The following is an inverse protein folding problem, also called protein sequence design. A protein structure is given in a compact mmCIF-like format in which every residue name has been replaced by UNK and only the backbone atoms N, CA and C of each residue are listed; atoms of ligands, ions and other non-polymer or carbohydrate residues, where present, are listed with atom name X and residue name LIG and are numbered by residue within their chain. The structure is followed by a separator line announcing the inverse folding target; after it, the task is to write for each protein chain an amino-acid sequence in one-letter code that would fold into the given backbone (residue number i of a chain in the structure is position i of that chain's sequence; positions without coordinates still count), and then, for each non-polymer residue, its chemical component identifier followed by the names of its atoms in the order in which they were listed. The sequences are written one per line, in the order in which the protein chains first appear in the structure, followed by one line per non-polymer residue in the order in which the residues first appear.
data_IF_969757794119
#
_entry.id   IF_969757794119
#
_cell.length_a   1.000
_cell.length_b   1.000
_cell.length_c   1.000
_cell.angle_alpha   90.00
_cell.angle_beta   90.00
_cell.angle_gamma   90.00
#
_symmetry.space_group_name_H-M   'P 1'
#
loop_
_entity.id
_entity.type
_entity.pdbx_description
1 polymer ?
#
# COMPACT_ATOMS: atom_id res chain seq x y z
N UNK A 1 25.98 0.24 -4.37
CA UNK A 1 25.57 0.44 -2.98
C UNK A 1 24.60 -0.52 -2.21
N UNK A 2 25.34 -0.65 -1.27
CA UNK A 2 24.69 -2.01 -0.21
C UNK A 2 24.01 -0.86 0.93
N UNK A 3 22.57 -0.99 1.11
CA UNK A 3 22.44 0.24 2.46
C UNK A 3 22.11 -0.75 3.17
N UNK A 4 22.72 -1.13 4.55
CA UNK A 4 22.66 -1.97 5.76
C UNK A 4 21.73 -0.96 6.96
N UNK A 5 20.39 -0.99 6.46
CA UNK A 5 20.06 -0.36 7.93
C UNK A 5 20.12 -1.87 8.96
N UNK A 6 20.85 -1.20 9.86
CA UNK A 6 20.46 -1.54 11.28
C UNK A 6 18.99 -0.87 11.88
N UNK A 7 17.69 -1.59 10.89
CA UNK A 7 16.41 -0.72 11.07
C UNK A 7 16.01 -0.87 12.80
N UNK A 8 15.69 0.14 13.43
CA UNK A 8 14.91 -0.08 14.97
C UNK A 8 14.07 0.35 14.14
N UNK A 9 12.58 0.15 14.35
CA UNK A 9 11.29 0.71 14.27
C UNK A 9 10.95 1.03 15.62
N UNK A 10 10.55 2.82 15.34
CA UNK A 10 10.13 3.73 16.11
C UNK A 10 8.41 3.89 16.06
N UNK A 11 7.17 3.08 16.93
CA UNK A 11 6.10 3.61 16.49
C UNK A 11 5.48 4.14 17.94
N UNK A 12 4.65 5.70 17.56
CA UNK A 12 4.06 6.48 18.58
C UNK A 12 2.86 6.63 18.15
N UNK A 13 2.09 6.19 19.44
CA UNK A 13 0.02 5.86 19.94
C UNK A 13 0.17 7.55 20.11
N UNK A 14 -0.61 8.46 19.19
CA UNK A 14 -0.85 9.52 19.84
C UNK A 14 -1.80 9.60 20.88
N UNK A 15 -3.07 8.75 20.63
CA UNK A 15 -3.94 8.51 21.44
C UNK A 15 -3.95 7.98 22.71
N UNK A 16 -2.77 7.28 23.47
CA UNK A 16 -2.65 6.45 24.62
C UNK A 16 -1.30 7.74 24.81
N UNK A 17 -0.65 8.59 24.13
CA UNK A 17 0.63 9.47 24.45
C UNK A 17 1.63 8.06 24.39
N UNK A 18 1.96 7.14 23.77
CA UNK A 18 3.08 5.83 24.07
C UNK A 18 3.77 6.01 23.22
N UNK A 19 4.89 5.46 23.09
CA UNK A 19 5.82 4.95 22.43
C UNK A 19 6.51 3.66 22.51
N UNK A 20 7.40 2.79 21.37
CA UNK A 20 7.52 1.48 21.23
C UNK A 20 8.31 1.16 20.34
N UNK A 21 9.82 0.94 20.45
CA UNK A 21 11.03 0.36 19.92
C UNK A 21 11.12 -0.65 19.58
N UNK A 22 11.15 -1.41 18.23
CA UNK A 22 11.53 -2.62 18.22
C UNK A 22 12.65 -2.87 17.01
N UNK A 23 13.65 -3.87 17.64
CA UNK A 23 14.84 -3.75 16.84
C UNK A 23 14.20 -4.88 15.72
N UNK A 24 14.70 -4.41 14.61
CA UNK A 24 14.74 -5.35 13.05
C UNK A 24 15.79 -5.73 12.92
N UNK A 25 16.88 -5.90 13.42
CA UNK A 25 18.22 -6.54 12.48
C UNK A 25 18.00 -7.88 12.49
N UNK A 26 17.56 -8.49 12.95
CA UNK A 26 17.00 -10.00 12.86
C UNK A 26 15.66 -10.51 11.86
N UNK A 27 15.54 -9.88 10.97
CA UNK A 27 13.90 -9.77 10.67
C UNK A 27 13.87 -10.08 9.10
N UNK A 28 15.30 -9.63 8.41
CA UNK A 28 15.77 -9.91 7.19
C UNK A 28 16.28 -11.49 6.84
N UNK A 29 15.10 -12.04 6.44
CA UNK A 29 15.16 -13.42 5.63
C UNK A 29 15.57 -13.45 4.36
N UNK A 30 16.86 -14.43 3.66
CA UNK A 30 17.67 -14.11 2.90
C UNK A 30 16.54 -15.13 1.48
N UNK A 31 15.57 -15.85 1.79
CA UNK A 31 14.70 -16.10 0.77
C UNK A 31 13.22 -15.85 0.88
N UNK A 32 13.22 -13.79 2.01
CA UNK A 32 12.18 -13.29 1.40
C UNK A 32 11.49 -12.91 -0.11
N UNK A 33 10.60 -12.64 -0.41
CA UNK A 33 10.69 -12.36 -1.68
C UNK A 33 10.46 -11.04 -2.22
N UNK A 34 10.61 -10.08 -0.99
CA UNK A 34 10.52 -8.97 -0.99
C UNK A 34 11.78 -7.56 -0.32
N UNK A 35 12.82 -8.77 0.63
CA UNK A 35 13.34 -7.90 1.12
C UNK A 35 14.81 -8.66 0.94
N UNK A 36 14.91 -10.20 0.80
CA UNK A 36 15.54 -11.35 0.11
C UNK A 36 16.63 -10.89 -0.58
N UNK A 37 17.25 -12.05 -0.98
CA UNK A 37 18.79 -11.66 -2.57
C UNK A 37 18.04 -12.09 -3.90
N UNK A 38 16.92 -13.03 -3.73
CA UNK A 38 16.07 -12.72 -5.12
C UNK A 38 14.58 -12.47 -4.67
N UNK A 39 13.95 -11.11 -5.25
CA UNK A 39 13.64 -10.39 -5.34
C UNK A 39 12.57 -10.35 -6.48
N UNK A 40 11.24 -10.88 -6.30
CA UNK A 40 10.43 -10.96 -7.25
C UNK A 40 9.45 -9.92 -7.05
N UNK A 41 8.93 -9.34 -5.59
CA UNK A 41 7.47 -8.32 -5.36
C UNK A 41 6.16 -9.12 -5.66
N UNK A 42 6.06 -10.22 -5.58
CA UNK A 42 4.87 -11.24 -6.00
C UNK A 42 3.51 -10.28 -6.10
N UNK A 43 3.35 -9.04 -5.10
CA UNK A 43 2.08 -8.43 -4.65
C UNK A 43 2.30 -7.15 -5.58
N UNK A 44 3.37 -6.56 -6.35
CA UNK A 44 3.13 -5.34 -6.69
C UNK A 44 3.01 -5.61 -8.09
N UNK A 45 3.22 -6.71 -8.83
CA UNK A 45 2.82 -7.17 -10.48
C UNK A 45 1.37 -8.12 -10.19
N UNK A 46 0.97 -8.28 -9.24
CA UNK A 46 -0.55 -9.04 -8.55
C UNK A 46 -2.11 -7.39 -9.80
N UNK A 47 -2.26 -7.85 -10.76
CA UNK A 47 -2.97 -6.72 -11.23
C UNK A 47 -4.36 -6.51 -11.11
N UNK A 48 -4.64 -7.49 -9.67
CA UNK A 48 -5.84 -6.99 -9.16
C UNK A 48 -6.07 -5.87 -8.69
N UNK A 49 -7.32 -5.15 -9.46
CA UNK A 49 -7.79 -3.73 -8.98
C UNK A 49 -8.28 -3.85 -7.91
N UNK A 50 -7.33 -3.43 -6.37
CA UNK A 50 -7.77 -3.05 -5.62
C UNK A 50 -8.48 -2.16 -5.69
N UNK A 51 -10.25 -2.25 -5.37
CA UNK A 51 -11.26 -1.49 -4.82
C UNK A 51 -10.62 -1.25 -3.26
N UNK A 52 -10.27 -0.54 -2.50
CA UNK A 52 -10.17 -0.56 -1.37
C UNK A 52 -11.36 0.80 -0.64
N UNK A 53 -12.41 -0.21 -0.23
CA UNK A 53 -13.54 0.53 1.31
C UNK A 53 -12.61 1.39 1.78
N UNK A 54 -12.08 2.50 1.74
CA UNK A 54 -12.08 3.08 3.19
C UNK A 54 -13.55 3.71 4.09
N UNK A 55 -13.36 3.08 5.02
CA UNK A 55 -14.84 3.42 5.67
C UNK A 55 -14.49 4.68 6.43
N UNK A 56 -15.33 5.97 6.23
CA UNK A 56 -15.23 7.10 6.26
C UNK A 56 -14.87 8.35 5.26
N UNK A 57 -14.52 7.71 4.05
CA UNK A 57 -14.58 8.49 3.47
C UNK A 57 -15.51 8.68 2.04
N UNK A 58 -15.97 10.03 1.82
CA UNK A 58 -17.10 9.82 0.71
C UNK A 58 -16.23 10.37 -0.65
N UNK A 59 -15.51 9.80 -0.83
CA UNK A 59 -14.54 9.43 -1.93
C UNK A 59 -14.44 8.37 -2.34
N UNK A 60 -14.62 7.85 -3.69
CA UNK A 60 -14.25 6.99 -4.35
C UNK A 60 -12.85 6.78 -5.15
N UNK A 61 -11.94 6.00 -5.26
CA UNK A 61 -10.64 6.30 -5.87
C UNK A 61 -10.91 5.22 -6.87
N UNK A 62 -10.93 5.74 -8.51
CA UNK A 62 -11.01 4.92 -9.75
C UNK A 62 -9.93 4.79 -10.21
N UNK A 63 -8.88 3.73 -10.74
CA UNK A 63 -7.85 3.63 -11.20
C UNK A 63 -7.96 2.56 -12.38
N UNK A 64 -8.11 3.03 -13.99
CA UNK A 64 -8.17 2.01 -14.79
C UNK A 64 -7.54 3.13 -15.99
N UNK A 65 -6.77 2.82 -16.94
CA UNK A 65 -6.22 3.16 -17.93
C UNK A 65 -7.02 3.72 -19.34
N UNK A 66 -8.24 3.46 -19.00
CA UNK A 66 -9.25 3.91 -19.80
C UNK A 66 -10.01 5.38 -19.69
N UNK A 67 -10.30 5.57 -18.22
CA UNK A 67 -10.36 6.80 -17.97
C UNK A 67 -9.88 7.97 -18.56
N UNK A 68 -8.75 8.05 -19.28
CA UNK A 68 -8.20 8.96 -19.68
C UNK A 68 -8.90 9.43 -21.27
N UNK A 69 -10.14 8.31 -21.96
CA UNK A 69 -10.63 8.81 -22.91
C UNK A 69 -12.23 8.61 -22.48
N UNK A 70 -12.49 8.74 -21.29
CA UNK A 70 -13.97 9.09 -21.08
C UNK A 70 -14.21 10.40 -19.78
N UNK A 71 -14.90 11.20 -20.61
CA UNK A 71 -15.88 12.00 -19.98
C UNK A 71 -15.77 12.22 -18.99
N UNK A 72 -15.96 13.41 -17.93
CA UNK A 72 -16.12 13.65 -16.68
C UNK A 72 -17.72 13.04 -16.19
N UNK A 73 -18.69 12.87 -17.50
CA UNK A 73 -19.96 12.57 -17.09
C UNK A 73 -20.24 10.91 -17.07
N UNK A 74 -19.76 10.41 -18.14
CA UNK A 74 -19.33 8.94 -17.93
C UNK A 74 -18.34 8.37 -16.73
N UNK A 75 -17.37 8.97 -15.93
CA UNK A 75 -16.73 8.73 -14.69
C UNK A 75 -17.76 8.69 -13.42
N UNK A 76 -18.63 9.60 -13.51
CA UNK A 76 -19.57 10.02 -12.76
C UNK A 76 -20.92 8.55 -12.64
N UNK A 77 -21.25 8.28 -13.69
CA UNK A 77 -21.88 7.13 -13.75
C UNK A 77 -21.39 5.80 -13.00
N UNK A 78 -20.06 5.53 -13.54
CA UNK A 78 -19.43 4.18 -13.27
C UNK A 78 -19.00 4.68 -11.25
N UNK A 79 -18.92 5.54 -11.15
CA UNK A 79 -18.81 5.43 -9.34
C UNK A 79 -19.92 5.65 -8.57
N UNK A 80 -21.08 5.89 -9.06
CA UNK A 80 -22.86 5.27 -8.67
C UNK A 80 -22.97 4.20 -8.78
N UNK A 81 -21.94 3.08 -9.07
CA UNK A 81 -22.33 1.97 -9.65
C UNK A 81 -21.50 0.86 -8.67
N UNK A 82 -20.63 1.99 -7.94
CA UNK A 82 -19.36 1.25 -7.17
C UNK A 82 -20.35 1.63 -5.12
N UNK A 83 -21.01 2.55 -5.16
CA UNK A 83 -21.70 2.35 -4.14
C UNK A 83 -22.98 1.43 -3.40
#
# INVERSE_FOLDING_TARGET
MKSKSSGNLSVFDLWQSTSFKMDLSRTKQKDCPTCGTARTYPYLHDQRKKSTVLCGRDTVQIVSKDLAKLSFQHIKRAALIYM
#
